data_IF_822394549757
#
_entry.id   IF_822394549757
#
_cell.length_a   1.000
_cell.length_b   1.000
_cell.length_c   1.000
_cell.angle_alpha   90.00
_cell.angle_beta   90.00
_cell.angle_gamma   90.00
#
_symmetry.space_group_name_H-M   'P 1'
#
loop_
_entity.id
_entity.type
_entity.pdbx_description
1 polymer ?
#
# COMPACT_ATOMS: atom_id res chain seq x y z
N UNK A 1 -5.61 23.90 -45.65
CA UNK A 1 -5.52 24.05 -44.17
C UNK A 1 -5.88 22.81 -43.49
N UNK A 2 -4.89 22.41 -42.62
CA UNK A 2 -4.75 21.53 -42.32
C UNK A 2 -4.85 21.11 -40.94
N UNK A 3 -6.39 20.64 -40.17
CA UNK A 3 -6.33 20.32 -38.52
C UNK A 3 -5.40 19.60 -38.36
N UNK A 4 -4.78 20.02 -37.30
CA UNK A 4 -4.06 19.15 -36.52
C UNK A 4 -4.67 19.05 -34.94
N UNK A 5 -5.19 17.91 -34.93
CA UNK A 5 -5.88 17.02 -33.95
C UNK A 5 -4.71 16.93 -32.92
N UNK A 6 -4.80 18.18 -31.58
CA UNK A 6 -3.86 17.86 -31.04
C UNK A 6 -4.34 16.92 -30.01
N UNK A 7 -3.90 15.69 -29.48
CA UNK A 7 -3.61 14.49 -29.14
C UNK A 7 -3.44 15.09 -27.71
N UNK A 8 -4.45 15.52 -27.07
CA UNK A 8 -4.31 16.31 -25.54
C UNK A 8 -4.58 14.86 -24.37
N UNK A 9 -3.05 14.02 -23.68
CA UNK A 9 -3.60 12.93 -23.67
C UNK A 9 -4.65 13.42 -22.08
N UNK A 10 -5.56 12.34 -21.97
CA UNK A 10 -7.26 12.72 -21.12
C UNK A 10 -6.35 12.04 -19.49
N UNK A 11 -6.34 13.73 -18.88
CA UNK A 11 -6.02 13.66 -17.62
C UNK A 11 -6.55 12.77 -16.30
N UNK A 12 -7.72 12.24 -16.73
CA UNK A 12 -8.87 11.27 -16.45
C UNK A 12 -7.94 10.40 -15.75
N UNK A 13 -6.69 9.85 -16.29
CA UNK A 13 -6.01 7.96 -16.11
C UNK A 13 -5.43 8.43 -14.78
N UNK A 14 -4.60 9.69 -15.01
CA UNK A 14 -3.90 10.28 -13.54
C UNK A 14 -4.57 10.67 -12.80
N UNK A 15 -5.93 10.80 -12.48
CA UNK A 15 -6.53 11.38 -11.24
C UNK A 15 -7.04 10.48 -10.93
N UNK A 16 -7.37 9.37 -11.62
CA UNK A 16 -7.85 7.83 -11.36
C UNK A 16 -6.92 7.04 -10.13
N UNK A 17 -5.67 6.76 -10.58
CA UNK A 17 -4.79 6.67 -10.52
C UNK A 17 -4.16 7.18 -9.05
N UNK A 18 -4.10 8.62 -8.74
CA UNK A 18 -4.13 9.52 -7.55
C UNK A 18 -5.38 9.02 -6.55
N UNK A 19 -6.33 8.45 -7.01
CA UNK A 19 -7.51 8.56 -6.34
C UNK A 19 -7.84 7.24 -5.49
N UNK A 20 -7.07 6.21 -6.51
CA UNK A 20 -7.16 4.58 -5.55
C UNK A 20 -6.06 4.32 -4.96
N UNK A 21 -4.60 5.13 -4.84
CA UNK A 21 -3.35 5.20 -3.82
C UNK A 21 -4.18 5.41 -2.36
N UNK A 22 -5.09 6.17 -2.15
CA UNK A 22 -5.92 6.29 -1.24
C UNK A 22 -6.80 5.71 -0.14
N UNK A 23 -6.96 4.59 -1.17
CA UNK A 23 -8.32 3.37 -0.75
C UNK A 23 -7.39 3.00 0.10
N UNK A 24 -7.70 2.47 1.69
CA UNK A 24 -6.92 1.72 2.54
C UNK A 24 -8.64 0.59 2.74
N UNK A 25 -7.97 -0.34 3.23
CA UNK A 25 -9.12 -1.31 3.92
C UNK A 25 -9.05 -0.90 5.24
N UNK A 26 -9.93 -1.39 6.23
CA UNK A 26 -10.55 -0.65 7.94
C UNK A 26 -9.10 -1.25 8.23
N UNK A 27 -8.89 -2.38 8.10
CA UNK A 27 -7.39 -3.15 8.73
C UNK A 27 -6.02 -2.68 8.45
N UNK A 28 -6.26 -2.33 7.41
CA UNK A 28 -5.10 -1.21 6.94
C UNK A 28 -4.78 0.31 7.40
N UNK A 29 -5.53 0.78 7.65
CA UNK A 29 -5.97 2.52 8.31
C UNK A 29 -5.52 2.10 10.15
N UNK A 30 -6.18 1.11 10.42
CA UNK A 30 -5.81 0.85 12.62
C UNK A 30 -4.36 0.44 11.99
N UNK A 31 -3.61 -0.06 11.56
CA UNK A 31 -2.15 -0.62 11.47
C UNK A 31 -1.45 1.48 11.30
N UNK A 32 -1.75 1.78 10.38
CA UNK A 32 -1.00 3.06 10.04
C UNK A 32 -1.47 3.99 11.38
N UNK A 33 -2.40 3.67 11.85
CA UNK A 33 -2.80 4.57 12.93
C UNK A 33 -1.87 4.02 14.38
N UNK A 34 -1.82 2.87 14.06
CA UNK A 34 -1.16 2.27 15.14
C UNK A 34 0.49 2.28 15.00
N UNK A 35 0.95 2.42 14.02
CA UNK A 35 2.57 2.73 13.41
C UNK A 35 2.59 4.51 13.87
N UNK A 36 1.76 5.09 14.01
CA UNK A 36 1.83 6.97 14.08
C UNK A 36 1.89 6.73 15.74
N UNK A 37 1.17 6.14 16.24
CA UNK A 37 0.73 6.44 17.47
C UNK A 37 2.08 5.75 18.47
N UNK A 38 2.30 4.74 18.16
CA UNK A 38 3.65 4.03 18.22
C UNK A 38 5.19 4.80 18.00
N UNK A 39 5.38 5.11 16.70
CA UNK A 39 6.29 6.14 16.79
C UNK A 39 6.40 7.45 17.20
N UNK A 40 5.16 8.34 17.28
CA UNK A 40 4.64 9.55 18.35
C UNK A 40 5.29 9.43 20.13
N UNK A 41 5.45 8.00 20.51
CA UNK A 41 5.56 7.43 21.71
C UNK A 41 6.55 7.05 22.43
N UNK A 42 6.50 5.60 21.94
CA UNK A 42 7.69 4.37 22.32
C UNK A 42 8.97 5.02 21.26
N UNK A 43 8.70 5.45 20.42
CA UNK A 43 10.20 5.84 19.30
C UNK A 43 10.94 7.33 19.58
N UNK A 44 10.12 8.34 19.62
CA UNK A 44 10.39 9.30 20.18
C UNK A 44 11.00 9.07 21.53
N UNK A 45 10.83 8.50 22.87
CA UNK A 45 11.36 8.23 23.82
C UNK A 45 12.77 7.50 23.97
N UNK A 46 12.92 6.12 22.71
CA UNK A 46 14.10 5.33 23.03
C UNK A 46 14.91 6.36 21.89
N UNK A 47 14.89 7.08 20.94
CA UNK A 47 15.78 8.21 20.60
C UNK A 47 16.09 9.45 21.72
N UNK A 48 15.32 9.34 22.46
CA UNK A 48 15.48 11.12 23.53
C UNK A 48 16.44 10.13 24.47
N UNK A 49 16.36 8.96 24.62
CA UNK A 49 17.00 8.05 25.36
C UNK A 49 18.82 7.85 25.18
N UNK A 50 18.56 7.52 23.29
CA UNK A 50 20.22 7.45 23.23
C UNK A 50 20.75 8.29 22.89
N UNK A 51 20.22 9.96 22.38
CA UNK A 51 20.81 11.05 22.68
C UNK A 51 21.14 11.07 23.83
N UNK A 52 20.84 10.91 24.79
CA UNK A 52 21.13 10.98 26.39
C UNK A 52 22.02 10.49 27.00
N UNK A 53 22.10 8.88 26.31
CA UNK A 53 23.60 7.99 26.65
C UNK A 53 24.76 8.38 25.84
N UNK A 54 24.87 8.88 24.50
CA UNK A 54 25.56 9.15 23.54
C UNK A 54 26.67 10.42 24.21
N UNK A 55 25.62 11.56 25.25
CA UNK A 55 26.01 12.57 25.39
C UNK A 55 27.08 12.35 26.99
N UNK A 56 26.34 11.27 27.52
CA UNK A 56 26.79 11.02 28.61
C UNK A 56 28.25 10.29 28.40
N UNK A 57 28.47 9.71 26.82
CA UNK A 57 29.75 8.64 27.05
C UNK A 57 30.92 9.55 26.65
N UNK A 58 31.20 10.93 26.83
CA UNK A 58 32.29 11.83 26.40
C UNK A 58 32.31 12.16 25.46
N UNK A 59 33.48 13.21 25.20
CA UNK A 59 33.63 13.94 24.22
C UNK A 59 32.74 14.17 22.76
N UNK A 60 31.87 15.32 22.94
CA UNK A 60 30.74 14.94 21.78
C UNK A 60 31.25 15.62 20.01
N UNK A 61 32.96 15.65 20.09
CA UNK A 61 33.93 16.64 18.81
C UNK A 61 33.93 15.22 17.74
N UNK A 62 34.23 13.88 18.49
CA UNK A 62 34.73 13.03 17.16
C UNK A 62 33.76 11.44 17.88
N UNK A 63 32.41 11.76 18.37
CA UNK A 63 31.74 10.61 18.73
C UNK A 63 31.09 10.58 17.58
N UNK A 64 30.95 8.99 16.85
CA UNK A 64 30.47 8.92 15.80
C UNK A 64 28.92 8.69 15.82
N UNK A 65 28.42 7.79 17.51
CA UNK A 65 27.30 7.54 17.88
C UNK A 65 26.43 8.54 18.05
N UNK A 66 27.11 9.78 18.35
CA UNK A 66 26.41 11.12 19.11
C UNK A 66 25.92 11.39 17.47
N UNK A 67 26.73 11.16 16.35
CA UNK A 67 26.05 12.11 15.10
C UNK A 67 25.51 11.54 14.78
N UNK A 68 25.10 9.58 14.78
CA UNK A 68 24.52 9.13 14.36
C UNK A 68 23.10 9.27 15.45
N UNK A 69 22.95 9.38 16.35
CA UNK A 69 21.65 9.34 17.21
C UNK A 69 21.00 10.52 16.92
N UNK A 70 21.81 11.46 16.27
CA UNK A 70 21.67 13.09 15.60
C UNK A 70 20.74 12.46 15.07
N UNK A 71 20.75 11.93 13.69
CA UNK A 71 20.13 11.74 12.69
C UNK A 71 18.71 10.78 12.22
N UNK A 72 18.67 9.79 13.35
CA UNK A 72 17.33 9.21 14.02
C UNK A 72 15.74 10.02 14.59
N UNK A 73 16.14 11.26 14.83
CA UNK A 73 15.34 12.08 15.21
C UNK A 73 14.26 12.74 14.00
N UNK A 74 15.14 13.03 12.96
CA UNK A 74 14.74 13.62 11.97
C UNK A 74 14.22 12.31 10.70
N UNK A 75 14.45 11.43 10.82
CA UNK A 75 14.01 10.26 9.97
C UNK A 75 12.80 9.97 10.89
N UNK A 76 12.57 9.58 11.97
CA UNK A 76 11.34 9.05 12.39
C UNK A 76 10.26 10.78 12.66
N UNK A 77 10.62 11.76 12.32
CA UNK A 77 9.95 12.91 11.98
C UNK A 77 9.50 13.43 10.66
N UNK A 78 9.73 12.89 9.77
CA UNK A 78 9.39 12.57 8.32
C UNK A 78 8.60 11.50 8.20
N UNK A 79 8.82 10.60 8.97
CA UNK A 79 8.07 9.18 8.76
C UNK A 79 6.54 9.58 9.65
N UNK A 80 6.78 10.46 10.67
CA UNK A 80 5.37 10.96 11.28
C UNK A 80 4.89 11.21 10.16
N UNK A 81 5.44 12.55 9.68
CA UNK A 81 4.40 13.57 8.69
C UNK A 81 4.07 12.51 7.59
N UNK A 82 4.90 11.50 7.08
CA UNK A 82 4.57 10.89 6.16
C UNK A 82 2.55 9.77 6.23
N UNK A 83 2.61 9.48 7.41
CA UNK A 83 1.75 8.67 7.69
C UNK A 83 0.71 9.66 8.39
N UNK A 84 0.86 10.82 9.13
CA UNK A 84 -0.03 12.34 9.21
C UNK A 84 -0.90 12.53 7.76
N UNK A 85 -0.18 12.49 6.54
CA UNK A 85 0.03 12.69 5.60
C UNK A 85 -0.88 11.77 4.91
N UNK A 86 -0.78 10.52 5.28
CA UNK A 86 -1.57 9.45 4.25
C UNK A 86 -3.07 9.52 5.19
N UNK A 87 -2.85 9.45 6.37
CA UNK A 87 -4.75 9.88 7.59
C UNK A 87 -5.09 10.66 6.88
N UNK A 88 -4.69 11.61 6.56
CA UNK A 88 -5.37 12.92 5.92
C UNK A 88 -5.84 12.53 4.50
N UNK A 89 -5.14 11.93 3.66
CA UNK A 89 -5.82 11.63 2.12
C UNK A 89 -6.68 10.29 2.21
N UNK A 90 -6.75 9.78 3.66
CA UNK A 90 -6.72 8.20 2.98
C UNK A 90 -8.29 8.46 2.79
N UNK A 91 -9.04 7.31 2.26
CA UNK A 91 -10.04 6.98 2.07
C UNK A 91 -10.56 5.79 2.54
N UNK A 92 -11.61 5.61 3.37
CA UNK A 92 -11.37 4.15 3.38
C UNK A 92 -12.60 2.94 2.87
N UNK A 93 -12.37 2.57 2.11
CA UNK A 93 -12.78 1.46 1.34
C UNK A 93 -14.36 1.47 2.14
N UNK A 94 -15.01 1.39 1.15
CA UNK A 94 -16.64 0.86 1.99
C UNK A 94 -16.70 -0.55 1.99
N UNK A 95 -17.28 -0.35 3.49
CA UNK A 95 -17.29 -1.95 4.14
C UNK A 95 -18.22 -3.03 3.09
N UNK A 96 -17.82 -4.17 2.82
CA UNK A 96 -18.43 -4.83 1.80
C UNK A 96 -20.02 -5.02 1.98
N UNK A 97 -20.45 -4.40 0.81
CA UNK A 97 -22.14 -4.75 0.50
C UNK A 97 -21.56 -6.45 0.34
N UNK A 98 -22.20 -7.15 0.24
CA UNK A 98 -22.05 -8.18 -0.58
C UNK A 98 -22.42 -7.98 -2.18
N UNK A 99 -21.46 -7.75 -2.73
CA UNK A 99 -21.36 -7.74 -4.15
C UNK A 99 -20.66 -8.81 -4.82
N UNK A 100 -21.40 -9.61 -5.72
CA UNK A 100 -20.71 -10.26 -6.71
C UNK A 100 -19.54 -9.89 -7.14
N UNK A 101 -19.07 -8.72 -6.81
CA UNK A 101 -17.93 -8.13 -7.71
C UNK A 101 -16.61 -7.79 -7.05
N UNK A 102 -15.77 -7.97 -7.46
CA UNK A 102 -14.27 -7.86 -6.85
C UNK A 102 -13.65 -6.50 -6.61
N UNK A 103 -14.15 -6.01 -5.15
CA UNK A 103 -13.47 -4.23 -4.74
C UNK A 103 -12.65 -4.98 -3.90
N UNK A 104 -11.86 -3.49 -3.68
CA UNK A 104 -10.47 -3.13 -2.69
C UNK A 104 -11.28 -3.72 -1.25
N UNK A 105 -10.30 -5.35 -0.74
CA UNK A 105 -10.95 -5.58 0.15
C UNK A 105 -11.41 -7.06 0.46
N UNK A 106 -12.11 -7.25 -1.08
CA UNK A 106 -12.16 -8.67 -1.13
C UNK A 106 -11.35 -9.64 -1.60
N UNK A 107 -11.61 -10.58 -0.76
CA UNK A 107 -11.11 -12.02 -0.87
C UNK A 107 -11.54 -13.39 -2.09
N UNK A 108 -10.26 -13.36 -2.76
CA UNK A 108 -10.73 -14.43 -4.32
C UNK A 108 -10.15 -15.95 -3.60
N UNK A 109 -10.52 -16.59 -4.22
CA UNK A 109 -9.98 -17.90 -4.22
C UNK A 109 -9.97 -17.88 -5.91
N UNK A 110 -8.85 -18.30 -6.52
CA UNK A 110 -8.78 -18.45 -7.88
C UNK A 110 -7.81 -19.62 -8.39
N UNK A 111 -8.50 -20.13 -9.79
CA UNK A 111 -7.79 -21.32 -9.69
C UNK A 111 -6.23 -21.18 -10.98
N UNK A 112 -5.08 -21.77 -11.24
CA UNK A 112 -3.90 -21.10 -11.54
C UNK A 112 -3.67 -22.30 -12.08
N UNK A 113 -3.62 -23.00 -13.41
CA UNK A 113 -2.83 -24.36 -13.91
C UNK A 113 -3.55 -25.35 -12.77
N UNK A 114 -4.54 -25.32 -12.66
CA UNK A 114 -5.46 -26.69 -11.62
C UNK A 114 -5.28 -26.24 -10.11
N UNK A 115 -4.07 -25.36 -9.56
CA UNK A 115 -4.04 -25.05 -8.35
C UNK A 115 -4.83 -23.90 -8.09
N UNK A 116 -5.25 -24.55 -6.77
CA UNK A 116 -6.28 -23.04 -6.15
C UNK A 116 -5.25 -22.28 -5.23
N UNK A 117 -5.06 -20.74 -5.46
CA UNK A 117 -4.42 -19.73 -5.17
C UNK A 117 -5.44 -19.11 -4.37
N UNK A 118 -5.18 -18.41 -2.95
CA UNK A 118 -5.76 -17.13 -2.37
C UNK A 118 -5.59 -15.96 -1.99
N UNK A 119 -6.23 -14.77 -2.76
CA UNK A 119 -5.59 -13.84 -3.00
C UNK A 119 -6.41 -12.41 -2.02
N UNK A 120 -6.30 -11.71 -2.25
CA UNK A 120 -6.92 -10.44 -1.13
C UNK A 120 -6.51 -9.00 -2.24
N UNK A 121 -7.38 -8.41 -2.39
CA UNK A 121 -7.06 -7.28 -3.15
C UNK A 121 -7.43 -5.64 -2.22
N UNK A 122 -6.10 -5.44 -2.21
CA UNK A 122 -5.45 -4.06 -1.19
C UNK A 122 -5.39 -3.10 -1.27
N UNK A 123 -5.65 -1.76 -0.80
CA UNK A 123 -4.68 -0.76 -1.28
C UNK A 123 -3.20 -0.91 -1.55
N UNK A 124 -2.53 0.00 -2.21
CA UNK A 124 -1.16 0.09 -2.58
C UNK A 124 0.01 0.05 -1.37
N UNK A 125 -0.77 0.29 -0.53
CA UNK A 125 0.01 0.49 0.89
C UNK A 125 -0.08 -0.70 1.93
N UNK A 126 -0.79 -1.34 1.39
CA UNK A 126 -1.02 -2.64 2.19
C UNK A 126 -0.64 -3.92 1.72
N UNK A 127 0.29 -3.87 0.37
CA UNK A 127 0.57 -5.08 0.07
C UNK A 127 1.60 -5.98 0.77
N UNK A 128 1.30 -7.14 0.82
CA UNK A 128 2.07 -8.64 1.14
C UNK A 128 2.19 -9.62 0.55
N UNK A 129 2.94 -9.63 -0.56
CA UNK A 129 3.09 -11.27 -1.13
C UNK A 129 3.21 -12.59 -0.95
N UNK A 130 3.43 -12.35 0.26
CA UNK A 130 4.06 -13.82 0.93
C UNK A 130 2.34 -14.20 1.63
N UNK A 131 1.49 -13.21 2.05
CA UNK A 131 0.11 -13.24 2.61
C UNK A 131 -0.79 -13.56 1.23
N UNK A 132 -0.48 -13.10 0.25
CA UNK A 132 -1.49 -13.46 -0.68
C UNK A 132 -2.04 -11.90 -1.40
N UNK A 133 -1.83 -10.65 -0.62
CA UNK A 133 -2.00 -9.62 -0.69
C UNK A 133 -1.74 -8.84 -2.04
N UNK A 134 -2.73 -8.37 -2.54
CA UNK A 134 -2.32 -8.07 -4.08
C UNK A 134 -2.47 -6.04 -4.10
N UNK A 135 -2.17 -5.57 -4.80
CA UNK A 135 -2.54 -4.18 -4.78
C UNK A 135 -3.80 -4.36 -5.76
N UNK A 136 -4.57 -3.49 -5.73
CA UNK A 136 -5.39 -3.23 -6.77
C UNK A 136 -5.14 -2.26 -7.97
N UNK A 137 -4.03 -1.68 -7.67
CA UNK A 137 -2.77 -1.10 -8.64
C UNK A 137 -2.10 -1.80 -9.59
N UNK A 138 -1.73 -3.37 -8.83
CA UNK A 138 -1.08 -3.89 -10.23
C UNK A 138 -1.54 -4.49 -11.01
N UNK A 139 -0.72 -5.12 -12.10
CA UNK A 139 -0.87 -5.84 -13.44
C UNK A 139 -2.10 -6.57 -13.32
N UNK A 140 -1.84 -7.36 -12.28
CA UNK A 140 -3.11 -8.62 -11.60
C UNK A 140 -4.38 -8.12 -10.88
N UNK A 141 -4.18 -7.00 -9.88
CA UNK A 141 -5.08 -6.68 -9.59
C UNK A 141 -6.03 -5.88 -10.39
N UNK A 142 -5.87 -5.19 -10.88
CA UNK A 142 -6.21 -4.64 -11.46
C UNK A 142 -7.49 -5.44 -12.87
N UNK A 143 -6.25 -6.44 -13.54
CA UNK A 143 -7.34 -7.12 -14.00
C UNK A 143 -8.24 -8.16 -13.47
N UNK A 144 -8.40 -8.14 -12.01
CA UNK A 144 -8.91 -9.03 -11.04
C UNK A 144 -10.07 -7.87 -11.00
N UNK A 145 -10.25 -6.37 -10.63
CA UNK A 145 -11.07 -5.69 -10.25
C UNK A 145 -12.32 -5.40 -11.16
N UNK A 146 -13.94 -5.24 -10.44
CA UNK A 146 -14.92 -5.54 -11.05
C UNK A 146 -15.16 -7.12 -11.91
N UNK A 147 -14.42 -7.83 -11.55
CA UNK A 147 -15.18 -9.50 -12.10
C UNK A 147 -16.13 -9.96 -11.33
N UNK A 148 -16.22 -10.90 -11.31
CA UNK A 148 -16.89 -11.60 -10.92
C UNK A 148 -16.86 -13.40 -10.54
N UNK A 149 -17.43 -14.20 -9.74
CA UNK A 149 -17.42 -15.24 -9.90
C UNK A 149 -17.84 -15.76 -11.00
N UNK A 150 -16.46 -17.44 -11.43
CA UNK A 150 -16.75 -17.40 -12.75
C UNK A 150 -16.01 -17.37 -13.89
N UNK A 151 -15.93 -16.13 -13.99
CA UNK A 151 -14.63 -15.34 -15.08
C UNK A 151 -13.23 -15.82 -15.07
N UNK A 152 -12.80 -16.13 -16.09
CA UNK A 152 -11.86 -16.22 -16.72
C UNK A 152 -10.78 -14.81 -17.12
N UNK A 153 -9.69 -14.66 -16.30
CA UNK A 153 -8.77 -13.83 -16.44
C UNK A 153 -7.16 -13.95 -16.97
N UNK A 154 -6.84 -13.53 -18.26
CA UNK A 154 -5.45 -13.37 -18.80
C UNK A 154 -4.99 -12.09 -18.59
N UNK A 155 -3.79 -12.50 -17.73
CA UNK A 155 -2.67 -11.56 -17.12
C UNK A 155 -1.06 -11.89 -17.93
N UNK A 156 -1.13 -10.77 -18.52
CA UNK A 156 0.67 -10.61 -19.25
C UNK A 156 1.48 -10.86 -18.55
N UNK A 157 2.62 -11.96 -18.07
CA UNK A 157 3.82 -11.79 -17.23
C UNK A 157 5.27 -12.01 -18.29
N UNK A 158 5.79 -12.00 -17.20
CA UNK A 158 7.49 -12.12 -18.47
C UNK A 158 7.80 -13.23 -18.84
N UNK A 159 6.79 -14.44 -18.23
CA UNK A 159 7.06 -15.43 -18.80
C UNK A 159 5.49 -15.92 -19.60
N UNK A 160 4.82 -15.31 -20.21
CA UNK A 160 3.82 -15.65 -20.86
C UNK A 160 2.06 -15.05 -20.61
N UNK A 161 1.63 -15.67 -20.82
CA UNK A 161 -0.06 -15.08 -20.30
C UNK A 161 -0.43 -16.16 -19.37
N UNK A 162 -0.39 -16.24 -18.25
CA UNK A 162 -1.40 -16.61 -17.24
C UNK A 162 -2.99 -16.69 -17.08
N UNK A 163 -3.83 -17.81 -16.80
CA UNK A 163 -5.06 -17.48 -17.47
C UNK A 163 -6.06 -18.07 -15.60
N UNK A 164 -6.13 -16.91 -15.26
CA UNK A 164 -6.84 -17.32 -13.51
C UNK A 164 -8.27 -17.24 -13.52
N UNK A 165 -8.83 -18.59 -12.98
CA UNK A 165 -10.58 -18.61 -13.18
C UNK A 165 -10.76 -18.32 -11.83
N UNK A 166 -12.09 -17.37 -11.86
CA UNK A 166 -12.65 -17.21 -10.11
C UNK A 166 -13.09 -18.00 -9.69
N UNK A 167 -12.68 -18.69 -8.38
CA UNK A 167 -13.93 -19.85 -7.74
C UNK A 167 -14.48 -18.99 -6.90
N UNK A 168 -14.60 -18.67 -5.95
CA UNK A 168 -15.31 -17.16 -5.31
C UNK A 168 -14.80 -15.95 -5.19
N UNK A 169 -15.81 -15.27 -4.93
CA UNK A 169 -15.61 -13.60 -4.12
C UNK A 169 -16.04 -13.48 -2.77
N UNK A 170 -15.64 -12.95 -1.56
CA UNK A 170 -15.54 -12.90 -0.55
C UNK A 170 -15.41 -11.53 0.15
#
# INVERSE_FOLDING_TARGET
VAWVASCVPTNKHIYFLKFMSRIFTEEGLKKVESELADRKSRVRQEIAHSIKEAKEQGDLSENAEYSEAKHHPNENETRIAELEALLKESIIAAPHKKTSKVQVGSKLSVKIRGKETNFEIVGANEVDPASGKISSESPLGREFMGKEKGEVVTVSAPAGHIKYEILSVK
#
